data_IF_126091053797
#
_entry.id   IF_126091053797
#
_cell.length_a   1.000
_cell.length_b   1.000
_cell.length_c   1.000
_cell.angle_alpha   90.00
_cell.angle_beta   90.00
_cell.angle_gamma   90.00
#
_symmetry.space_group_name_H-M   'P 1'
#
loop_
_entity.id
_entity.type
_entity.pdbx_description
1 polymer ?
#
# COMPACT_ATOMS: atom_id res chain seq x y z
N UNK A 1 5.98 -8.96 -5.11
CA UNK A 1 7.15 -9.67 -4.08
C UNK A 1 7.47 -8.25 -3.49
N UNK A 2 7.05 -8.43 -2.28
CA UNK A 2 8.01 -7.19 -1.27
C UNK A 2 8.59 -7.09 -0.53
N UNK A 3 9.79 -6.87 -0.17
CA UNK A 3 10.99 -7.31 1.00
C UNK A 3 10.47 -6.14 2.43
N UNK A 4 9.57 -5.27 2.26
CA UNK A 4 9.33 -4.40 3.23
C UNK A 4 7.77 -4.19 3.24
N UNK A 5 7.09 -3.87 4.43
CA UNK A 5 5.97 -4.13 4.72
C UNK A 5 5.71 -2.08 5.76
N UNK A 6 4.93 -1.17 4.82
CA UNK A 6 4.55 -0.52 6.25
C UNK A 6 3.19 -0.99 6.85
N UNK A 7 3.37 -0.25 7.90
CA UNK A 7 2.10 -0.70 9.11
C UNK A 7 1.40 0.17 9.83
N UNK A 8 0.28 0.98 9.75
CA UNK A 8 -0.61 1.17 10.98
C UNK A 8 -0.56 0.40 11.85
N UNK A 9 0.01 1.31 12.90
CA UNK A 9 -0.13 0.44 14.39
C UNK A 9 -0.66 1.43 15.35
N UNK A 10 -1.35 0.38 16.33
CA UNK A 10 -1.91 1.53 17.45
C UNK A 10 -0.56 0.81 18.63
N UNK A 11 0.06 2.38 19.01
CA UNK A 11 1.43 2.51 19.80
C UNK A 11 0.33 3.48 21.42
N UNK A 12 -0.74 4.12 21.35
CA UNK A 12 -1.08 4.52 22.63
C UNK A 12 -2.81 4.64 22.46
N UNK A 13 -3.89 4.97 23.77
CA UNK A 13 -5.27 4.60 23.48
C UNK A 13 -5.07 6.26 23.94
N UNK A 14 -5.66 7.16 22.97
CA UNK A 14 -6.21 8.29 23.20
C UNK A 14 -7.62 8.74 23.14
N UNK A 15 -7.97 9.78 23.49
CA UNK A 15 -9.31 10.60 23.28
C UNK A 15 -9.93 10.19 21.64
N UNK A 16 -8.98 10.70 20.82
CA UNK A 16 -9.00 10.86 18.97
C UNK A 16 -8.26 9.63 18.39
N UNK A 17 -8.67 8.47 18.40
CA UNK A 17 -7.96 7.37 18.06
C UNK A 17 -7.38 7.45 16.78
N UNK A 18 -6.93 8.49 15.78
CA UNK A 18 -6.05 8.51 14.92
C UNK A 18 -4.67 9.03 15.48
N UNK A 19 -4.64 9.64 16.97
CA UNK A 19 -3.86 10.31 17.69
C UNK A 19 -3.14 8.79 18.22
N UNK A 20 -3.49 7.68 18.75
CA UNK A 20 -2.38 6.84 18.71
C UNK A 20 -1.92 5.66 17.88
N UNK A 21 -1.92 6.26 16.62
CA UNK A 21 -1.31 5.15 15.25
C UNK A 21 0.01 6.08 14.86
N UNK A 22 0.85 4.89 14.65
CA UNK A 22 2.43 5.12 14.53
C UNK A 22 2.80 4.11 12.99
N UNK A 23 3.21 5.01 12.51
CA UNK A 23 3.66 4.12 10.80
C UNK A 23 5.42 3.44 11.25
N UNK A 24 4.96 2.24 10.76
CA UNK A 24 6.20 1.43 11.04
C UNK A 24 6.60 0.90 9.78
N UNK A 25 7.43 1.00 9.23
CA UNK A 25 8.47 -0.35 7.98
C UNK A 25 8.72 -1.70 8.69
N UNK A 26 8.36 -2.61 8.09
CA UNK A 26 8.71 -4.31 8.79
C UNK A 26 9.40 -4.72 7.47
N UNK A 27 9.88 -5.28 7.98
CA UNK A 27 10.68 -6.58 6.88
C UNK A 27 10.08 -7.71 7.11
N UNK A 28 9.40 -8.08 5.84
CA UNK A 28 8.89 -9.17 5.26
C UNK A 28 9.19 -10.67 5.73
N UNK A 29 10.70 -10.36 6.29
CA UNK A 29 11.31 -11.61 6.36
C UNK A 29 11.52 -11.86 8.06
N UNK A 30 10.82 -10.81 8.99
CA UNK A 30 10.86 -11.16 10.55
C UNK A 30 10.40 -12.40 10.74
N UNK A 31 10.87 -12.86 12.04
CA UNK A 31 10.26 -13.96 12.33
C UNK A 31 8.42 -13.63 12.67
N UNK A 32 7.96 -14.15 12.70
CA UNK A 32 6.18 -14.32 13.03
C UNK A 32 5.26 -13.66 11.86
N UNK A 33 6.04 -13.13 10.97
CA UNK A 33 5.27 -12.94 9.80
C UNK A 33 4.82 -14.35 8.80
N UNK A 34 3.41 -14.39 8.62
CA UNK A 34 3.12 -15.37 7.82
C UNK A 34 2.14 -14.25 6.73
N UNK A 35 2.46 -14.85 4.67
CA UNK A 35 1.89 -14.40 4.00
C UNK A 35 1.04 -15.44 3.17
N UNK A 36 -0.31 -15.03 3.36
CA UNK A 36 -1.18 -16.36 2.28
C UNK A 36 -1.44 -15.51 1.09
N UNK A 37 -1.20 -16.03 0.04
CA UNK A 37 -2.14 -15.55 -1.01
C UNK A 37 -3.45 -15.41 -0.96
N UNK A 38 -4.05 -14.40 -1.93
CA UNK A 38 -5.80 -14.42 -2.11
C UNK A 38 -5.54 -14.12 -3.76
N UNK A 39 -6.10 -15.16 -4.06
CA UNK A 39 -6.49 -15.54 -5.37
C UNK A 39 -7.84 -14.55 -5.97
N UNK A 40 -8.20 -13.74 -6.76
CA UNK A 40 -9.24 -12.69 -7.09
C UNK A 40 -10.15 -13.47 -8.24
N UNK A 41 -10.90 -13.12 -8.18
CA UNK A 41 -12.16 -13.40 -9.28
C UNK A 41 -11.91 -13.68 -10.58
N UNK A 42 -10.75 -13.16 -11.32
CA UNK A 42 -10.30 -12.68 -12.44
C UNK A 42 -8.58 -14.16 -12.36
N UNK A 43 -8.77 -14.77 -12.06
CA UNK A 43 -7.58 -15.72 -11.38
C UNK A 43 -6.20 -15.53 -10.85
N UNK A 44 -6.13 -14.17 -10.82
CA UNK A 44 -5.24 -13.04 -10.13
C UNK A 44 -4.47 -13.22 -9.50
N UNK A 45 -3.19 -13.39 -9.16
CA UNK A 45 -2.54 -13.49 -7.38
C UNK A 45 -1.95 -12.16 -7.56
N UNK A 46 -2.43 -10.97 -6.79
CA UNK A 46 -2.35 -9.44 -6.42
C UNK A 46 -2.35 -9.74 -5.36
N UNK A 47 -3.31 -9.88 -4.49
CA UNK A 47 -3.26 -9.31 -2.83
C UNK A 47 -3.02 -10.70 -2.17
N UNK A 48 -2.64 -10.37 -0.67
CA UNK A 48 -2.36 -11.17 0.37
C UNK A 48 -2.96 -11.16 1.53
N UNK A 49 -3.72 -11.86 2.35
CA UNK A 49 -3.15 -11.89 3.58
C UNK A 49 -1.88 -11.90 4.34
N UNK A 50 -2.04 -11.07 5.44
CA UNK A 50 -0.57 -11.03 5.81
C UNK A 50 -1.02 -10.89 7.80
N UNK A 51 0.00 -12.07 8.35
CA UNK A 51 -0.67 -12.55 9.80
C UNK A 51 0.68 -11.99 10.30
N UNK A 52 0.62 -11.12 11.56
CA UNK A 52 1.94 -10.61 12.97
C UNK A 52 1.61 -11.30 13.68
N UNK A 53 2.19 -12.17 14.01
CA UNK A 53 2.28 -12.92 15.34
C UNK A 53 4.02 -12.49 16.10
N UNK A 54 3.48 -11.75 17.27
CA UNK A 54 4.82 -11.38 17.74
C UNK A 54 5.80 -10.78 17.12
N UNK A 55 5.75 -10.19 16.00
CA UNK A 55 6.39 -9.60 15.28
C UNK A 55 7.47 -8.48 15.89
N UNK A 56 8.54 -8.22 16.45
CA UNK A 56 9.45 -7.73 16.79
C UNK A 56 10.45 -6.95 15.55
N UNK A 57 10.10 -5.19 16.14
CA UNK A 57 10.03 -4.00 14.83
C UNK A 57 11.48 -3.46 15.50
N UNK A 58 12.41 -3.03 14.95
CA UNK A 58 13.16 -2.25 15.66
C UNK A 58 13.03 -0.53 15.66
N UNK A 59 12.30 0.36 17.33
CA UNK A 59 12.42 1.44 17.25
C UNK A 59 12.70 2.34 15.89
N UNK A 60 13.81 2.02 15.65
CA UNK A 60 14.34 3.15 14.46
C UNK A 60 13.43 2.67 12.68
N UNK A 61 12.76 2.02 12.37
CA UNK A 61 11.53 1.72 11.70
C UNK A 61 10.51 2.53 12.16
N UNK A 62 10.32 3.46 12.70
CA UNK A 62 9.36 4.33 12.95
C UNK A 62 9.70 5.60 12.21
N UNK A 63 8.54 5.72 11.35
CA UNK A 63 8.59 7.03 10.51
C UNK A 63 8.06 7.78 11.27
N UNK A 64 8.58 9.12 11.01
CA UNK A 64 8.04 10.63 12.26
C UNK A 64 8.27 10.12 13.15
N UNK A 65 7.11 10.77 14.19
CA UNK A 65 7.11 10.38 15.84
C UNK A 65 6.06 9.49 16.30
N UNK A 66 6.12 8.41 17.21
CA UNK A 66 5.32 7.81 17.96
C UNK A 66 3.46 8.51 17.98
N UNK A 67 2.77 7.83 17.25
CA UNK A 67 0.96 8.39 17.23
C UNK A 67 0.92 9.63 16.14
N UNK A 68 1.80 10.08 15.32
CA UNK A 68 1.88 10.82 14.17
C UNK A 68 1.71 9.93 12.91
N UNK A 69 1.31 8.73 12.85
CA UNK A 69 1.57 7.97 11.62
C UNK A 69 0.21 8.16 11.24
N UNK A 70 -1.09 8.19 11.49
CA UNK A 70 -2.27 8.66 10.75
C UNK A 70 -1.93 9.79 9.89
N UNK A 71 -1.13 10.95 10.03
CA UNK A 71 -1.04 12.30 9.32
C UNK A 71 -0.20 11.73 7.94
N UNK A 72 0.83 11.03 8.15
CA UNK A 72 1.87 10.33 7.56
C UNK A 72 0.53 9.26 6.51
N UNK A 73 0.31 8.52 6.91
CA UNK A 73 -0.90 8.04 5.91
C UNK A 73 -1.81 8.92 5.27
N UNK A 74 -2.17 9.55 5.88
CA UNK A 74 -3.68 10.09 4.97
C UNK A 74 -2.70 11.28 3.49
N UNK A 75 -1.74 11.46 4.04
CA UNK A 75 -0.42 12.20 2.63
C UNK A 75 -0.38 10.83 1.61
N UNK A 76 0.29 10.03 2.15
CA UNK A 76 0.71 9.02 1.11
C UNK A 76 -0.60 8.06 0.05
N UNK A 77 -2.30 8.23 1.02
CA UNK A 77 -3.09 7.90 0.32
C UNK A 77 -3.69 9.11 -0.69
N UNK A 78 -3.25 10.06 -0.34
CA UNK A 78 -3.41 11.18 -0.99
C UNK A 78 -2.57 10.98 -2.67
N UNK A 79 -1.80 10.86 -2.65
CA UNK A 79 -0.69 10.30 -3.37
C UNK A 79 -1.26 9.28 -4.44
N UNK A 80 -1.28 8.26 -3.68
CA UNK A 80 -1.87 6.79 -4.48
C UNK A 80 -3.19 6.77 -5.33
N UNK A 81 -4.03 7.68 -4.80
CA UNK A 81 -5.13 8.05 -5.63
C UNK A 81 -5.14 8.55 -7.13
N UNK A 82 -4.21 9.56 -7.47
CA UNK A 82 -3.97 10.13 -8.11
C UNK A 82 -3.44 9.26 -9.46
N UNK A 83 -2.74 8.16 -9.54
CA UNK A 83 -2.52 6.90 -10.08
C UNK A 83 -3.99 6.04 -10.65
N UNK A 84 -4.49 6.17 -9.91
CA UNK A 84 -5.71 4.95 -10.60
C UNK A 84 -6.49 5.26 -11.36
N UNK A 85 -6.95 6.82 -11.91
CA UNK A 85 -7.35 7.27 -12.57
C UNK A 85 -7.20 6.66 -14.06
N UNK A 86 -5.78 5.85 -14.02
CA UNK A 86 -5.03 5.74 -15.30
C UNK A 86 -5.05 6.49 -16.98
N UNK A 87 -5.00 7.66 -16.36
CA UNK A 87 -5.07 8.91 -17.60
C UNK A 87 -4.09 8.58 -18.46
N UNK A 88 -2.66 8.45 -18.16
CA UNK A 88 -1.95 8.31 -19.50
C UNK A 88 -2.06 6.64 -20.04
N UNK A 89 -2.45 5.54 -19.49
CA UNK A 89 -2.75 4.84 -20.22
C UNK A 89 -4.48 4.63 -21.01
N UNK A 90 -5.31 5.34 -20.72
CA UNK A 90 -6.21 5.75 -21.70
C UNK A 90 -6.30 6.93 -22.86
N UNK A 91 -5.25 8.03 -22.32
CA UNK A 91 -4.66 8.52 -23.57
C UNK A 91 -4.06 8.01 -24.74
N UNK A 92 -3.05 6.73 -23.98
CA UNK A 92 -2.68 5.83 -25.00
C UNK A 92 -3.16 5.20 -25.96
N UNK A 93 -4.18 4.35 -25.27
CA UNK A 93 -5.40 3.84 -25.65
C UNK A 93 -6.00 4.39 -26.92
N UNK A 94 -6.33 5.60 -26.54
CA UNK A 94 -6.91 6.37 -27.95
C UNK A 94 -6.41 6.74 -28.69
N UNK A 95 -5.06 7.00 -28.50
CA UNK A 95 -3.99 7.42 -29.40
C UNK A 95 -3.75 6.07 -30.39
N UNK A 96 -3.75 5.05 -29.79
CA UNK A 96 -3.62 3.79 -30.35
C UNK A 96 -4.82 3.89 -31.41
N UNK A 97 -6.04 3.67 -31.23
CA UNK A 97 -7.29 3.70 -31.76
C UNK A 97 -7.29 4.31 -32.67
N UNK A 98 -6.21 5.51 -32.73
CA UNK A 98 -6.59 6.68 -34.09
C UNK A 98 -5.60 6.36 -35.30
N UNK A 99 -4.19 5.69 -34.72
CA UNK A 99 -3.77 5.31 -35.84
C UNK A 99 -4.09 4.15 -36.58
N UNK A 100 -4.35 2.77 -35.48
CA UNK A 100 -5.16 1.83 -36.50
C UNK A 100 -6.60 2.68 -37.15
N UNK A 101 -7.42 3.43 -37.01
CA UNK A 101 -8.02 3.80 -37.72
C UNK A 101 -7.73 4.39 -38.76
N UNK A 102 -6.97 5.53 -38.88
CA UNK A 102 -6.09 5.99 -40.18
C UNK A 102 -5.57 5.10 -41.16
N UNK A 103 -4.81 3.71 -40.62
CA UNK A 103 -4.18 3.21 -41.57
C UNK A 103 -5.07 1.90 -42.44
N UNK A 104 -6.42 1.87 -42.07
CA UNK A 104 -6.99 0.71 -42.40
C UNK A 104 -8.05 1.76 -43.85
N UNK A 105 -7.74 3.11 -44.09
CA UNK A 105 -8.34 3.52 -45.16
C UNK A 105 -7.22 4.23 -45.91
#
# INVERSE_FOLDING_TARGET
>A
HADWMFCLVRTSQEDKPQKGISFLLIDMNSPGIEVRPIITIDGSHEVNEVFLTDVRVPAENLVGEEGNGWGIAKFLLGNERTGIAGVARSKNAVKRLKEISCAEL
#
